data_IF_473798307743
#
_entry.id   IF_473798307743
#
_cell.length_a   1.000
_cell.length_b   1.000
_cell.length_c   1.000
_cell.angle_alpha   90.00
_cell.angle_beta   90.00
_cell.angle_gamma   90.00
#
_symmetry.space_group_name_H-M   'P 1'
#
loop_
_entity.id
_entity.type
_entity.pdbx_description
1 polymer ?
#
# COMPACT_ATOMS: atom_id res chain seq x y z
N UNK A 1 16.77 -17.66 -82.53
CA UNK A 1 16.41 -18.57 -81.59
C UNK A 1 17.25 -18.31 -79.70
N UNK A 2 16.83 -17.27 -79.35
CA UNK A 2 16.78 -16.51 -78.22
C UNK A 2 15.91 -16.49 -76.84
N UNK A 3 14.80 -16.83 -77.38
CA UNK A 3 13.33 -16.20 -76.73
C UNK A 3 13.58 -17.76 -75.44
N UNK A 4 13.32 -18.62 -75.70
CA UNK A 4 13.25 -20.00 -75.03
C UNK A 4 14.71 -20.40 -73.90
N UNK A 5 15.23 -19.49 -73.71
CA UNK A 5 16.67 -20.02 -73.40
C UNK A 5 16.09 -19.05 -71.94
N UNK A 6 15.97 -17.69 -71.73
CA UNK A 6 15.60 -16.62 -70.90
C UNK A 6 14.17 -17.53 -69.80
N UNK A 7 13.20 -18.22 -70.36
CA UNK A 7 12.03 -18.56 -69.58
C UNK A 7 12.66 -19.73 -69.09
N UNK A 8 13.82 -20.55 -69.10
CA UNK A 8 14.13 -21.86 -68.84
C UNK A 8 14.73 -21.51 -67.74
N UNK A 9 15.59 -20.58 -67.69
CA UNK A 9 16.25 -19.82 -66.56
C UNK A 9 15.64 -19.34 -65.37
N UNK A 10 14.74 -18.87 -65.94
CA UNK A 10 13.41 -17.78 -65.10
C UNK A 10 12.80 -19.17 -64.07
N UNK A 11 12.73 -19.93 -64.96
CA UNK A 11 11.86 -21.20 -63.68
C UNK A 11 12.79 -22.14 -62.99
N UNK A 12 13.63 -21.88 -63.38
CA UNK A 12 14.64 -22.98 -62.58
C UNK A 12 15.34 -22.15 -61.27
N UNK A 13 15.07 -21.08 -61.61
CA UNK A 13 15.60 -19.66 -60.02
C UNK A 13 14.50 -19.89 -59.34
N UNK A 14 13.65 -19.83 -59.71
CA UNK A 14 12.16 -19.97 -58.76
C UNK A 14 12.00 -21.59 -57.61
N UNK A 15 11.95 -22.63 -58.86
CA UNK A 15 12.78 -23.63 -58.46
C UNK A 15 13.50 -23.76 -57.04
N UNK A 16 14.61 -23.71 -57.57
CA UNK A 16 15.86 -23.73 -56.87
C UNK A 16 15.31 -22.41 -55.54
N UNK A 17 14.54 -21.27 -55.61
CA UNK A 17 14.44 -20.27 -54.38
C UNK A 17 13.43 -21.60 -53.49
N UNK A 18 12.46 -22.14 -54.21
CA UNK A 18 11.18 -22.58 -53.75
C UNK A 18 11.51 -23.82 -52.29
N UNK A 19 12.32 -24.76 -53.18
CA UNK A 19 13.56 -25.77 -52.83
C UNK A 19 14.25 -25.00 -51.04
N UNK A 20 14.65 -24.45 -51.40
CA UNK A 20 15.61 -23.47 -50.30
C UNK A 20 14.71 -23.38 -48.87
N UNK A 21 13.92 -22.27 -49.30
CA UNK A 21 12.45 -21.64 -49.17
C UNK A 21 11.54 -23.27 -47.97
N UNK A 22 11.42 -24.39 -48.52
CA UNK A 22 11.08 -25.76 -48.04
C UNK A 22 12.14 -26.37 -46.92
N UNK A 23 13.53 -26.11 -47.71
CA UNK A 23 14.33 -27.26 -46.73
C UNK A 23 14.82 -26.30 -45.36
N UNK A 24 14.45 -24.54 -45.38
CA UNK A 24 14.42 -24.28 -44.14
C UNK A 24 13.37 -24.11 -43.41
N UNK A 25 11.90 -24.09 -43.92
CA UNK A 25 10.63 -24.69 -43.62
C UNK A 25 10.97 -25.99 -42.86
N UNK A 26 11.38 -27.16 -43.19
CA UNK A 26 11.31 -28.40 -42.68
C UNK A 26 12.20 -28.40 -41.85
N UNK A 27 13.30 -27.39 -41.39
CA UNK A 27 14.23 -27.94 -40.25
C UNK A 27 14.00 -26.86 -38.87
N UNK A 28 12.68 -26.05 -39.12
CA UNK A 28 12.10 -26.38 -37.56
C UNK A 28 10.90 -26.62 -36.97
N UNK A 29 11.46 -27.59 -36.13
CA UNK A 29 10.81 -29.10 -35.64
C UNK A 29 10.41 -28.49 -33.77
N UNK A 30 9.25 -28.90 -33.18
CA UNK A 30 8.93 -28.55 -32.05
C UNK A 30 9.24 -29.71 -31.05
N UNK A 31 9.85 -30.69 -31.29
CA UNK A 31 9.77 -31.96 -30.81
C UNK A 31 10.01 -31.94 -29.35
N UNK A 32 11.00 -31.17 -28.50
CA UNK A 32 11.07 -31.04 -27.31
C UNK A 32 11.04 -29.33 -26.79
N UNK A 33 10.61 -28.78 -27.55
CA UNK A 33 10.44 -27.10 -27.45
C UNK A 33 8.83 -27.10 -26.13
N UNK A 34 7.72 -27.61 -26.40
CA UNK A 34 6.92 -27.97 -25.84
C UNK A 34 6.70 -29.32 -25.01
N UNK A 35 7.34 -29.90 -24.16
CA UNK A 35 7.80 -31.09 -23.31
C UNK A 35 6.40 -30.96 -22.22
N UNK A 36 5.68 -32.67 -22.11
CA UNK A 36 4.44 -33.07 -21.58
C UNK A 36 4.81 -33.10 -20.34
N UNK A 37 5.36 -31.89 -19.29
CA UNK A 37 5.75 -31.82 -18.10
C UNK A 37 5.45 -30.20 -17.46
N UNK A 38 5.10 -30.44 -16.22
CA UNK A 38 4.67 -28.98 -15.83
C UNK A 38 6.06 -28.49 -15.06
N UNK A 39 6.36 -27.34 -15.18
CA UNK A 39 7.30 -26.35 -14.91
C UNK A 39 6.64 -25.46 -14.07
N UNK A 40 7.31 -24.67 -13.10
CA UNK A 40 7.13 -23.39 -12.83
C UNK A 40 6.51 -22.75 -13.68
N UNK A 41 4.77 -22.00 -12.94
CA UNK A 41 3.82 -21.39 -13.66
C UNK A 41 3.46 -21.45 -15.10
N UNK A 42 3.24 -22.72 -15.35
CA UNK A 42 2.87 -23.23 -16.37
C UNK A 42 1.34 -23.37 -16.45
N UNK A 43 0.86 -23.32 -17.45
CA UNK A 43 -0.73 -23.28 -17.76
C UNK A 43 -1.66 -24.68 -17.97
N UNK A 44 -2.74 -25.06 -17.97
CA UNK A 44 -2.97 -26.43 -17.77
C UNK A 44 -4.27 -25.84 -18.18
N UNK A 45 -5.14 -27.54 -18.86
CA UNK A 45 -6.47 -27.18 -19.55
C UNK A 45 -7.12 -28.15 -17.98
N UNK A 46 -6.29 -29.09 -17.11
CA UNK A 46 -6.96 -29.90 -16.29
C UNK A 46 -7.52 -29.15 -14.92
N UNK A 47 -7.63 -27.81 -14.28
CA UNK A 47 -8.17 -27.01 -13.75
C UNK A 47 -8.74 -25.55 -14.14
N UNK A 48 -9.89 -25.49 -13.48
CA UNK A 48 -10.71 -24.17 -13.95
C UNK A 48 -10.00 -23.11 -14.03
N UNK A 49 -9.21 -22.72 -13.09
CA UNK A 49 -7.91 -21.64 -12.96
C UNK A 49 -6.59 -21.37 -14.32
N UNK A 50 -7.02 -22.84 -14.76
CA UNK A 50 -5.47 -22.58 -15.64
C UNK A 50 -4.69 -22.56 -15.29
N UNK A 51 -4.04 -23.08 -13.81
CA UNK A 51 -2.56 -22.73 -13.14
C UNK A 51 -2.44 -24.46 -12.63
N UNK A 52 -1.20 -24.57 -13.20
CA UNK A 52 -0.30 -25.57 -12.71
C UNK A 52 0.04 -25.92 -11.67
N UNK A 53 0.43 -24.54 -10.97
CA UNK A 53 0.66 -24.42 -9.53
C UNK A 53 -0.27 -24.90 -8.74
N UNK A 54 -0.42 -25.21 -8.13
CA UNK A 54 -1.35 -24.99 -7.27
C UNK A 54 -1.21 -25.03 -5.38
N UNK A 55 -2.46 -24.49 -5.17
CA UNK A 55 -2.15 -23.98 -3.49
C UNK A 55 -2.08 -25.22 -2.58
N UNK A 56 -0.86 -25.01 -1.85
CA UNK A 56 -0.61 -25.76 -0.68
C UNK A 56 -2.45 -25.69 -0.17
N UNK A 57 -2.48 -27.06 0.24
CA UNK A 57 -3.60 -27.06 1.51
C UNK A 57 -3.43 -26.45 2.74
N UNK A 58 -4.62 -25.82 3.16
CA UNK A 58 -4.88 -25.47 4.36
C UNK A 58 -3.82 -25.91 5.80
N UNK A 59 -3.03 -25.71 6.34
CA UNK A 59 -2.69 -26.30 7.88
C UNK A 59 -1.67 -27.57 7.16
N UNK A 60 -1.00 -27.08 6.12
CA UNK A 60 0.03 -28.52 5.92
C UNK A 60 1.73 -27.42 6.25
N UNK A 61 2.10 -28.29 7.02
CA UNK A 61 3.78 -28.45 7.45
C UNK A 61 4.60 -28.87 6.27
N UNK A 62 5.73 -28.29 5.51
CA UNK A 62 6.42 -28.90 4.52
C UNK A 62 7.32 -29.42 5.50
N UNK A 63 8.16 -30.48 5.20
CA UNK A 63 9.40 -30.61 5.97
C UNK A 63 10.95 -29.44 5.75
N UNK A 64 11.33 -29.31 6.83
CA UNK A 64 12.30 -28.62 6.99
C UNK A 64 11.24 -26.65 7.28
N UNK A 65 9.96 -26.72 7.20
CA UNK A 65 9.37 -25.55 7.50
C UNK A 65 8.63 -25.59 8.52
N UNK A 66 9.06 -27.02 9.73
CA UNK A 66 7.98 -26.51 10.83
C UNK A 66 7.94 -24.78 12.04
N UNK A 67 8.76 -23.76 11.82
CA UNK A 67 9.12 -22.65 12.03
C UNK A 67 9.41 -22.84 13.79
N UNK A 68 9.93 -23.88 14.04
CA UNK A 68 10.25 -23.57 15.55
C UNK A 68 10.09 -22.18 16.23
N UNK A 69 11.13 -21.73 16.03
CA UNK A 69 11.08 -20.15 16.50
C UNK A 69 10.46 -19.47 16.11
N UNK A 70 8.72 -19.36 17.17
CA UNK A 70 7.89 -18.50 16.67
C UNK A 70 8.51 -16.88 16.51
N UNK A 71 9.37 -16.60 17.63
CA UNK A 71 9.62 -15.41 17.39
C UNK A 71 10.46 -14.68 16.43
N UNK A 72 11.05 -15.75 15.79
CA UNK A 72 11.94 -15.59 14.31
C UNK A 72 10.90 -15.28 13.45
N UNK A 73 9.79 -15.97 13.01
CA UNK A 73 8.81 -16.14 12.03
C UNK A 73 7.79 -15.29 11.86
N UNK A 74 7.02 -14.83 13.42
CA UNK A 74 6.08 -14.11 13.49
C UNK A 74 6.11 -12.65 14.22
N UNK A 75 7.26 -12.72 14.60
CA UNK A 75 7.83 -11.11 15.51
C UNK A 75 6.35 -11.02 16.82
N UNK A 76 6.14 -12.03 17.28
CA UNK A 76 5.35 -11.79 18.20
C UNK A 76 6.15 -12.97 19.15
N UNK A 77 6.03 -12.44 20.63
CA UNK A 77 6.15 -13.26 21.98
C UNK A 77 5.51 -13.11 23.14
N UNK A 78 3.99 -14.83 23.15
CA UNK A 78 3.35 -14.83 23.96
C UNK A 78 1.70 -13.61 22.83
N UNK A 79 2.00 -13.96 21.96
CA UNK A 79 1.23 -13.70 20.59
C UNK A 79 0.69 -12.07 20.87
N UNK A 80 2.20 -10.96 21.34
CA UNK A 80 2.45 -9.51 21.67
C UNK A 80 3.63 -9.34 20.60
N UNK A 81 3.67 -8.02 20.00
CA UNK A 81 4.39 -7.76 19.25
C UNK A 81 5.74 -7.25 20.30
N UNK A 82 7.10 -7.64 20.35
CA UNK A 82 8.49 -7.44 21.02
C UNK A 82 9.40 -6.66 20.19
N UNK A 83 10.01 -6.15 21.16
CA UNK A 83 10.86 -5.40 20.77
C UNK A 83 12.28 -6.06 20.89
N UNK A 84 12.94 -6.26 19.60
CA UNK A 84 14.23 -7.50 19.61
C UNK A 84 14.61 -7.79 18.38
N UNK A 85 16.23 -7.78 17.82
CA UNK A 85 16.95 -8.40 17.06
C UNK A 85 16.42 -9.99 17.36
N UNK A 86 16.19 -10.81 16.21
CA UNK A 86 16.40 -11.91 16.65
C UNK A 86 17.92 -12.65 16.45
N UNK A 87 18.62 -11.45 15.77
CA UNK A 87 19.63 -11.92 15.14
C UNK A 87 20.80 -10.88 15.17
N UNK A 88 22.12 -10.87 15.38
CA UNK A 88 22.71 -9.27 15.44
C UNK A 88 22.54 -9.07 13.99
N UNK A 89 22.16 -6.90 14.59
CA UNK A 89 22.20 -6.03 13.74
C UNK A 89 23.58 -5.30 13.02
N UNK A 90 23.98 -6.59 11.93
CA UNK A 90 25.83 -5.76 11.71
C UNK A 90 24.99 -4.97 10.25
N UNK A 91 25.99 -4.21 9.71
CA UNK A 91 25.94 -3.38 9.08
C UNK A 91 25.93 -4.22 7.44
N UNK A 92 26.02 -5.61 7.25
CA UNK A 92 25.46 -6.02 6.15
C UNK A 92 23.96 -6.17 6.39
N UNK A 93 23.68 -6.66 7.34
CA UNK A 93 21.95 -6.63 7.69
C UNK A 93 21.72 -5.49 7.49
N UNK A 94 21.91 -4.26 7.68
CA UNK A 94 21.40 -2.92 7.42
C UNK A 94 21.49 -2.61 6.28
N UNK A 95 22.38 -3.33 5.58
CA UNK A 95 22.68 -3.07 3.88
C UNK A 95 21.82 -4.07 2.98
N UNK A 96 21.66 -5.02 3.51
CA UNK A 96 20.75 -5.91 2.97
C UNK A 96 19.23 -5.66 3.56
N UNK A 97 18.52 -5.12 4.58
CA UNK A 97 17.60 -4.23 4.71
C UNK A 97 17.78 -3.10 3.83
N UNK A 98 18.33 -2.69 3.52
CA UNK A 98 18.39 -1.00 2.95
C UNK A 98 18.07 -1.61 1.13
N UNK A 99 19.04 -2.55 0.92
CA UNK A 99 18.55 -3.16 -0.60
C UNK A 99 17.04 -3.33 -0.84
N UNK A 100 16.95 -4.45 0.59
CA UNK A 100 14.99 -5.01 0.22
C UNK A 100 14.38 -3.93 0.76
N UNK A 101 14.10 -2.97 1.28
CA UNK A 101 12.92 -1.70 1.06
C UNK A 101 13.01 -1.12 0.28
N UNK A 102 14.43 -0.66 -0.65
CA UNK A 102 14.47 0.09 -2.13
C UNK A 102 13.39 -0.84 -3.14
N UNK A 103 13.53 -1.96 -2.97
CA UNK A 103 13.10 -3.03 -4.14
C UNK A 103 11.05 -2.62 -3.65
N UNK A 104 10.92 -3.69 -2.23
CA UNK A 104 9.50 -3.58 -2.03
C UNK A 104 8.79 -2.26 -0.97
N UNK A 105 9.48 -1.73 -0.82
CA UNK A 105 8.90 -0.69 0.02
C UNK A 105 9.30 0.90 0.13
N UNK A 106 9.58 1.11 -0.93
CA UNK A 106 10.06 2.89 -1.08
C UNK A 106 8.77 3.35 -2.30
N UNK A 107 7.98 2.36 -3.39
CA UNK A 107 7.20 2.84 -4.24
C UNK A 107 5.93 3.83 -3.81
N UNK A 108 5.39 3.14 -2.48
CA UNK A 108 4.79 3.11 -1.12
C UNK A 108 5.20 4.10 0.06
N UNK A 109 6.44 3.86 0.81
CA UNK A 109 6.69 4.34 1.97
C UNK A 109 8.03 5.61 1.46
N UNK A 110 8.35 5.89 0.54
CA UNK A 110 9.29 6.84 -0.01
C UNK A 110 10.41 6.47 0.44
N UNK A 111 11.76 6.90 -0.02
CA UNK A 111 13.15 6.06 0.73
C UNK A 111 13.58 6.97 1.71
N UNK A 112 12.85 7.94 2.30
CA UNK A 112 13.32 8.63 3.41
C UNK A 112 12.21 8.12 4.45
N UNK A 113 10.64 7.04 3.91
CA UNK A 113 10.13 6.73 5.13
C UNK A 113 8.88 7.21 5.49
N UNK A 114 8.97 8.49 4.52
CA UNK A 114 7.66 9.58 5.19
C UNK A 114 6.32 9.63 4.68
N UNK A 115 6.39 7.98 4.04
CA UNK A 115 4.81 7.72 3.64
C UNK A 115 4.36 8.47 2.18
N UNK A 116 5.42 9.17 1.70
CA UNK A 116 5.08 10.16 0.08
C UNK A 116 6.25 8.75 -0.72
N UNK A 117 5.61 7.80 -1.04
CA UNK A 117 5.86 7.53 -2.31
C UNK A 117 4.79 7.68 -3.63
N UNK A 118 5.77 7.47 -4.75
CA UNK A 118 5.37 7.57 -5.86
C UNK A 118 3.90 6.97 -6.48
N UNK A 119 3.64 6.15 -5.72
CA UNK A 119 2.51 5.16 -5.75
C UNK A 119 1.14 6.23 -5.33
N UNK A 120 1.77 6.61 -3.79
CA UNK A 120 0.40 7.55 -2.87
C UNK A 120 0.72 9.12 -4.04
N UNK A 121 1.57 9.59 -4.14
CA UNK A 121 1.56 10.89 -5.29
C UNK A 121 0.30 10.69 -6.45
N UNK A 122 0.84 9.19 -6.83
CA UNK A 122 -0.43 8.99 -8.00
C UNK A 122 -2.19 8.62 -7.64
N UNK A 123 -2.28 9.08 -6.44
CA UNK A 123 -3.58 8.70 -5.83
C UNK A 123 -3.73 7.42 -4.84
N UNK A 124 -2.97 6.45 -4.55
CA UNK A 124 -3.14 5.29 -3.29
C UNK A 124 -3.42 5.51 -2.01
N UNK A 125 -3.80 5.18 -0.95
CA UNK A 125 -4.65 5.53 -0.02
C UNK A 125 -2.20 6.11 0.40
N UNK A 126 -2.39 7.25 1.44
CA UNK A 126 -1.34 7.54 2.24
C UNK A 126 -0.84 5.92 3.09
N UNK A 127 0.46 5.97 2.52
CA UNK A 127 1.42 5.09 3.73
C UNK A 127 1.89 5.51 5.04
N UNK A 128 2.45 4.12 5.59
CA UNK A 128 2.73 4.72 7.12
C UNK A 128 4.01 6.03 7.03
N UNK A 129 4.02 7.03 7.95
CA UNK A 129 5.16 7.82 7.95
C UNK A 129 5.93 6.81 8.80
N UNK A 130 7.19 6.47 8.82
CA UNK A 130 8.18 6.00 9.95
C UNK A 130 8.13 7.12 11.27
N UNK A 131 8.54 7.96 10.76
CA UNK A 131 9.10 9.13 11.86
C UNK A 131 7.94 9.58 12.75
N UNK A 132 6.74 9.56 12.60
CA UNK A 132 5.46 9.72 13.57
C UNK A 132 5.86 8.71 14.90
N UNK A 133 5.71 9.45 16.22
CA UNK A 133 6.57 9.35 17.62
C UNK A 133 5.83 7.93 17.43
N UNK A 134 4.24 7.75 17.33
CA UNK A 134 3.66 6.08 17.57
C UNK A 134 4.99 4.92 16.96
N UNK A 135 5.10 5.23 15.77
CA UNK A 135 6.21 4.15 15.05
C UNK A 135 7.07 4.26 15.17
N UNK A 136 7.94 5.52 16.25
CA UNK A 136 9.10 5.31 16.62
C UNK A 136 8.92 4.34 18.11
N UNK A 137 8.07 4.60 19.08
CA UNK A 137 7.84 3.75 19.97
C UNK A 137 6.84 2.58 19.64
N UNK A 138 6.72 1.84 18.68
CA UNK A 138 5.85 0.67 18.20
C UNK A 138 7.72 -0.06 18.15
N UNK A 139 7.41 -1.62 18.63
CA UNK A 139 8.49 -2.52 18.59
C UNK A 139 8.84 -2.99 17.23
N UNK A 140 10.10 -3.47 17.01
CA UNK A 140 10.40 -3.70 16.14
C UNK A 140 9.66 -5.22 15.30
N UNK A 141 9.20 -6.35 15.99
CA UNK A 141 8.13 -6.97 15.87
C UNK A 141 6.83 -6.66 15.19
N UNK A 142 6.51 -5.41 15.66
CA UNK A 142 5.03 -4.68 14.75
C UNK A 142 5.34 -4.70 12.83
N UNK A 143 6.45 -4.27 12.83
CA UNK A 143 6.89 -4.01 11.52
C UNK A 143 7.09 -4.91 10.68
N UNK A 144 7.75 -6.37 11.09
CA UNK A 144 8.03 -7.63 11.17
C UNK A 144 6.42 -8.28 10.74
N UNK A 145 5.71 -8.10 11.55
CA UNK A 145 4.16 -8.51 11.32
C UNK A 145 3.62 -7.71 10.52
N UNK A 146 3.85 -6.43 10.40
CA UNK A 146 2.80 -5.54 9.21
C UNK A 146 3.18 -6.40 7.64
N UNK A 147 4.74 -6.55 7.47
CA UNK A 147 5.18 -7.29 6.42
C UNK A 147 4.97 -8.59 6.03
N UNK A 148 4.26 -9.10 7.17
CA UNK A 148 4.30 -10.71 7.18
C UNK A 148 2.42 -11.28 6.81
N UNK A 149 1.53 -9.71 7.97
CA UNK A 149 0.23 -10.22 7.09
C UNK A 149 -0.57 -8.77 6.56
N UNK A 150 0.25 -7.70 6.46
CA UNK A 150 -0.30 -6.69 5.50
C UNK A 150 -0.83 -5.97 6.94
N UNK A 151 -1.45 -4.76 6.97
CA UNK A 151 -2.42 -3.81 7.68
C UNK A 151 -2.94 -2.51 7.08
N UNK A 152 -4.12 -2.91 7.09
CA UNK A 152 -5.13 -1.66 6.66
C UNK A 152 -4.79 -1.67 4.63
N UNK A 153 -4.60 -1.15 3.99
CA UNK A 153 -4.52 -0.82 2.69
C UNK A 153 -3.23 -1.69 2.40
N UNK A 154 -2.09 -1.70 3.24
CA UNK A 154 -1.11 -2.85 2.98
C UNK A 154 -1.62 -3.92 2.50
N UNK A 155 -0.85 -4.36 1.49
CA UNK A 155 -1.16 -6.02 0.98
C UNK A 155 -0.01 -6.43 1.80
N UNK A 156 0.09 -8.03 2.06
CA UNK A 156 0.83 -8.96 2.99
C UNK A 156 2.56 -8.87 1.89
N UNK A 157 3.72 -9.03 2.38
CA UNK A 157 4.68 -9.45 1.82
C UNK A 157 5.51 -10.81 2.23
N UNK A 158 4.37 -12.25 2.38
CA UNK A 158 4.74 -12.89 3.39
C UNK A 158 5.75 -13.91 2.25
N UNK A 159 5.39 -14.01 0.80
CA UNK A 159 5.53 -14.73 -0.02
C UNK A 159 6.63 -14.20 -0.94
N UNK A 160 7.09 -12.84 -0.92
CA UNK A 160 7.87 -12.09 -1.92
C UNK A 160 9.37 -11.87 -0.90
N UNK A 161 9.18 -11.90 0.52
CA UNK A 161 9.87 -11.04 1.04
C UNK A 161 10.36 -12.73 2.74
N UNK A 162 11.65 -13.16 2.52
CA UNK A 162 11.86 -14.45 3.85
C UNK A 162 11.81 -13.11 5.03
N UNK A 163 11.76 -14.29 6.08
CA UNK A 163 11.75 -13.68 7.07
C UNK A 163 13.05 -13.16 7.43
N UNK A 164 14.29 -13.30 7.13
CA UNK A 164 15.57 -12.65 7.90
C UNK A 164 15.27 -11.52 7.03
N UNK A 165 15.23 -11.59 5.58
CA UNK A 165 14.85 -9.85 4.76
C UNK A 165 13.85 -8.86 5.56
N UNK A 166 12.39 -9.61 6.04
CA UNK A 166 11.80 -8.78 6.89
C UNK A 166 12.35 -8.03 7.63
N UNK A 167 13.27 -9.09 9.12
CA UNK A 167 14.38 -8.08 10.03
C UNK A 167 15.00 -7.49 9.80
N UNK A 168 15.54 -7.15 8.64
CA UNK A 168 16.64 -6.73 7.89
C UNK A 168 15.46 -5.45 7.47
N UNK A 169 14.96 -5.53 6.70
CA UNK A 169 14.05 -4.03 6.65
C UNK A 169 13.93 -3.82 8.08
N UNK A 170 12.78 -4.35 8.69
CA UNK A 170 12.55 -3.78 10.37
C UNK A 170 13.49 -2.49 10.79
N UNK A 171 15.41 -3.65 11.14
CA UNK A 171 15.90 -2.59 11.47
C UNK A 171 16.41 -1.40 10.59
N UNK A 172 16.43 -1.95 9.36
CA UNK A 172 16.46 -0.65 8.21
C UNK A 172 15.43 0.85 8.89
N UNK A 173 14.33 0.23 8.85
CA UNK A 173 13.42 1.37 9.29
C UNK A 173 13.78 2.24 10.63
N UNK A 174 14.45 1.31 11.29
CA UNK A 174 15.14 2.15 13.05
C UNK A 174 16.05 3.43 12.02
N UNK A 175 16.95 2.68 11.49
CA UNK A 175 17.93 3.71 11.17
C UNK A 175 17.54 4.53 9.87
N UNK A 176 16.26 4.80 9.60
CA UNK A 176 15.45 5.92 8.91
C UNK A 176 15.12 6.32 10.18
N UNK A 177 14.42 6.09 10.95
CA UNK A 177 13.95 6.76 12.16
C UNK A 177 14.87 7.77 13.02
N UNK A 178 16.36 7.04 13.05
CA UNK A 178 17.21 7.73 13.68
C UNK A 178 17.84 8.96 12.60
N UNK A 179 18.19 8.17 11.58
CA UNK A 179 18.84 9.55 10.03
C UNK A 179 17.72 10.64 10.06
N UNK A 180 16.75 10.94 10.59
CA UNK A 180 15.63 12.12 10.63
C UNK A 180 15.56 12.69 11.84
N UNK A 181 16.50 11.76 13.39
CA UNK A 181 15.86 12.70 14.68
C UNK A 181 17.22 12.04 15.59
N UNK A 182 18.41 12.12 14.57
CA UNK A 182 19.71 12.21 15.58
C UNK A 182 19.96 13.31 16.08
N UNK A 183 20.13 13.56 17.39
CA UNK A 183 20.52 14.73 18.20
C UNK A 183 22.19 14.91 18.17
N UNK A 184 22.75 15.69 18.85
CA UNK A 184 23.98 15.75 18.77
C UNK A 184 24.54 14.92 19.89
N UNK A 185 24.00 14.61 20.86
CA UNK A 185 24.62 13.35 22.12
C UNK A 185 24.53 12.11 21.43
N UNK A 186 24.47 11.97 19.96
CA UNK A 186 24.18 10.36 19.60
C UNK A 186 25.71 10.27 18.62
N UNK A 187 26.50 11.41 18.75
CA UNK A 187 27.71 11.21 18.15
C UNK A 187 28.66 11.20 18.73
N UNK A 188 29.26 9.88 18.32
CA UNK A 188 30.25 9.95 19.35
C UNK A 188 31.81 10.84 19.67
N UNK A 189 32.33 10.72 21.04
CA UNK A 189 33.27 11.83 21.35
C UNK A 189 34.84 11.64 20.32
N UNK A 190 34.60 13.06 19.79
CA UNK A 190 36.02 13.13 19.36
C UNK A 190 35.69 13.35 17.42
N UNK A 191 34.06 12.87 17.23
CA UNK A 191 33.64 13.15 15.70
C UNK A 191 32.76 14.28 15.69
N UNK A 192 33.51 15.59 14.60
CA UNK A 192 33.37 16.67 14.46
C UNK A 192 31.97 16.66 13.24
N UNK A 193 30.63 17.19 13.53
CA UNK A 193 29.75 17.28 12.65
C UNK A 193 29.66 18.17 11.87
N UNK A 194 29.84 18.19 10.62
CA UNK A 194 30.14 18.60 9.48
C UNK A 194 28.87 19.08 8.71
N UNK A 195 28.55 20.23 7.87
CA UNK A 195 27.29 20.50 7.47
C UNK A 195 27.16 19.69 6.11
N UNK A 196 26.29 19.40 5.79
CA UNK A 196 25.70 18.45 4.67
C UNK A 196 26.28 19.27 3.64
N UNK A 197 26.30 20.66 3.35
CA UNK A 197 27.09 21.55 2.60
C UNK A 197 28.05 21.54 1.92
N UNK A 198 29.00 21.64 3.46
CA UNK A 198 30.54 21.26 3.41
C UNK A 198 31.12 19.89 2.78
N UNK A 199 30.22 18.76 3.13
CA UNK A 199 30.91 17.34 2.87
C UNK A 199 30.16 17.08 1.31
N UNK A 200 29.29 18.27 0.73
CA UNK A 200 28.94 18.06 -0.80
C UNK A 200 30.18 18.73 -1.58
N UNK A 201 30.41 19.68 -1.03
CA UNK A 201 32.04 20.42 -1.65
C UNK A 201 33.05 19.82 -1.91
N UNK A 202 33.35 18.98 -0.54
CA UNK A 202 34.60 17.98 -0.65
C UNK A 202 34.49 16.69 -1.39
N UNK A 203 33.38 16.64 -1.90
CA UNK A 203 32.69 15.36 -2.33
C UNK A 203 32.54 16.10 -4.49
N UNK A 204 32.97 17.31 -4.64
CA UNK A 204 32.97 17.24 -5.47
C UNK A 204 31.59 17.80 -6.08
N UNK A 205 30.82 17.61 -5.65
CA UNK A 205 29.21 18.13 -5.99
C UNK A 205 29.27 19.59 -5.81
N UNK A 206 27.65 19.84 -6.94
CA UNK A 206 27.68 21.58 -6.36
C UNK A 206 26.91 22.14 -5.05
N UNK A 207 27.44 23.23 -4.84
CA UNK A 207 26.83 24.30 -3.52
C UNK A 207 25.62 23.47 -3.25
N UNK A 208 24.20 23.85 -4.47
CA UNK A 208 23.35 23.46 -4.06
C UNK A 208 22.62 22.04 -3.70
N UNK A 209 23.42 20.99 -4.11
CA UNK A 209 23.31 19.63 -4.05
C UNK A 209 22.96 19.16 -2.82
N UNK A 210 23.19 19.67 -1.63
CA UNK A 210 22.67 19.48 -0.12
C UNK A 210 20.98 20.00 -0.14
N UNK A 211 21.11 20.91 -1.09
CA UNK A 211 20.00 21.83 -1.04
C UNK A 211 18.32 21.25 -1.18
N UNK A 212 17.08 22.05 -0.74
CA UNK A 212 16.29 21.29 -1.46
C UNK A 212 15.97 21.20 -2.99
N UNK A 213 15.46 19.92 -2.91
CA UNK A 213 15.77 19.02 -4.32
C UNK A 213 14.44 20.07 -5.29
N UNK A 214 14.47 21.19 -5.80
CA UNK A 214 13.75 21.74 -6.55
C UNK A 214 13.30 20.55 -7.73
N UNK A 215 12.21 20.40 -8.14
CA UNK A 215 11.41 19.74 -9.23
C UNK A 215 11.87 20.98 -10.61
N UNK A 216 12.79 20.49 -11.82
CA UNK A 216 13.07 21.32 -12.64
C UNK A 216 12.12 21.17 -13.81
N UNK A 217 11.57 22.92 -13.84
CA UNK A 217 10.34 22.77 -14.40
C UNK A 217 10.67 22.98 -16.15
N UNK A 218 11.11 21.70 -16.46
CA UNK A 218 11.53 21.13 -17.35
C UNK A 218 11.05 20.24 -18.12
N UNK A 219 9.94 19.35 -16.98
CA UNK A 219 8.77 19.04 -17.81
C UNK A 219 7.60 19.81 -18.36
N UNK A 220 7.02 19.73 -19.50
CA UNK A 220 6.41 20.86 -19.88
C UNK A 220 5.15 21.00 -19.08
N UNK A 221 4.69 22.00 -19.34
CA UNK A 221 3.61 22.68 -18.59
C UNK A 221 3.07 21.61 -16.74
N UNK A 222 3.85 22.22 -15.90
CA UNK A 222 2.65 21.86 -15.12
C UNK A 222 1.16 22.55 -15.34
N UNK A 223 0.41 21.51 -14.81
CA UNK A 223 -0.91 22.07 -14.43
C UNK A 223 -0.94 22.95 -13.43
N UNK A 224 -1.94 24.16 -14.04
CA UNK A 224 -1.78 25.52 -13.60
C UNK A 224 -1.57 25.52 -11.69
N UNK A 225 -0.55 26.14 -11.91
CA UNK A 225 -0.26 26.47 -10.23
C UNK A 225 -1.50 26.76 -9.58
N UNK A 226 -1.59 26.19 -8.85
CA UNK A 226 -3.32 27.07 -7.67
C UNK A 226 -2.99 28.29 -7.04
N UNK A 227 -3.42 28.78 -7.53
CA UNK A 227 -3.19 30.51 -7.18
C UNK A 227 -3.90 30.78 -5.90
N UNK A 228 -2.98 31.25 -5.11
CA UNK A 228 -3.64 31.74 -3.83
C UNK A 228 -4.93 32.51 -3.86
N UNK A 229 -5.79 32.61 -2.87
CA UNK A 229 -7.12 32.76 -3.30
C UNK A 229 -7.73 34.30 -3.44
N UNK A 230 -8.20 34.34 -4.74
CA UNK A 230 -9.11 35.70 -4.65
C UNK A 230 -10.34 35.72 -4.56
N UNK A 231 -11.50 36.55 -4.42
CA UNK A 231 -12.30 36.75 -3.53
C UNK A 231 -13.59 36.62 -4.41
N UNK A 232 -14.58 35.95 -4.49
CA UNK A 232 -16.06 35.91 -4.33
C UNK A 232 -16.25 36.41 -5.65
N UNK A 233 -16.79 35.53 -6.89
CA UNK A 233 -18.15 35.68 -7.54
C UNK A 233 -18.76 34.25 -8.29
N UNK A 234 -20.54 34.39 -7.68
CA UNK A 234 -21.10 32.76 -7.93
C UNK A 234 -21.31 33.44 -9.41
N UNK A 235 -21.48 32.00 -10.72
CA UNK A 235 -22.72 32.34 -11.22
C UNK A 235 -22.91 30.59 -10.84
N UNK A 236 -24.65 30.45 -11.47
CA UNK A 236 -25.71 29.77 -11.31
C UNK A 236 -25.38 28.18 -12.39
N UNK A 237 -26.31 27.45 -12.55
CA UNK A 237 -26.20 25.78 -13.14
C UNK A 237 -26.43 25.98 -13.92
N UNK A 238 -26.00 25.41 -15.25
CA UNK A 238 -26.57 24.51 -16.62
C UNK A 238 -26.52 23.12 -16.93
N UNK A 239 -27.84 22.83 -17.06
CA UNK A 239 -28.01 21.15 -16.78
C UNK A 239 -27.33 20.75 -18.05
N UNK A 240 -27.08 19.64 -18.54
CA UNK A 240 -27.94 18.40 -19.23
C UNK A 240 -27.28 17.15 -19.89
N UNK A 241 -27.73 16.17 -19.82
CA UNK A 241 -28.16 14.79 -19.28
C UNK A 241 -27.58 13.68 -19.51
N UNK A 242 -27.20 12.78 -18.77
CA UNK A 242 -27.41 11.30 -18.79
C UNK A 242 -26.41 10.11 -19.99
N UNK A 243 -26.08 9.01 -18.97
CA UNK A 243 -26.69 7.71 -19.82
C UNK A 243 -25.99 7.07 -18.15
N UNK A 244 -27.03 6.18 -18.08
CA UNK A 244 -27.17 5.25 -16.73
C UNK A 244 -26.47 3.91 -17.60
N UNK A 245 -26.33 2.90 -16.26
CA UNK A 245 -25.27 2.13 -15.65
C UNK A 245 -25.43 0.14 -16.10
N UNK A 246 -23.98 -0.57 -16.47
CA UNK A 246 -24.74 -1.77 -16.35
C UNK A 246 -24.16 -1.94 -15.20
N UNK A 247 -25.08 -2.86 -14.44
CA UNK A 247 -25.15 -3.40 -13.19
C UNK A 247 -24.34 -4.85 -13.00
N UNK A 248 -23.79 -5.05 -12.04
CA UNK A 248 -23.49 -6.49 -11.92
C UNK A 248 -23.49 -6.46 -10.25
N UNK A 249 -24.42 -7.47 -10.13
CA UNK A 249 -25.24 -8.11 -8.59
C UNK A 249 -24.03 -8.90 -8.12
N UNK A 250 -23.34 -8.79 -6.83
CA UNK A 250 -22.76 -9.75 -6.02
C UNK A 250 -23.56 -10.31 -4.76
N UNK A 251 -23.59 -11.52 -5.02
CA UNK A 251 -24.37 -12.33 -4.29
C UNK A 251 -23.59 -12.73 -2.56
N UNK A 252 -24.69 -12.50 -1.50
CA UNK A 252 -24.43 -12.84 -0.33
C UNK A 252 -23.98 -14.35 0.33
N UNK A 253 -22.35 -13.88 0.92
CA UNK A 253 -22.18 -15.77 1.65
C UNK A 253 -22.31 -15.59 3.03
N UNK A 254 -23.20 -16.13 3.45
CA UNK A 254 -23.77 -16.80 4.78
C UNK A 254 -22.42 -17.67 5.24
N UNK A 255 -21.91 -17.12 7.04
CA UNK A 255 -21.66 -18.41 7.43
C UNK A 255 -22.13 -18.08 9.33
N UNK A 256 -22.91 -19.65 9.98
CA UNK A 256 -23.43 -19.61 10.95
C UNK A 256 -22.61 -19.73 12.31
N UNK A 257 -22.91 -19.26 13.03
CA UNK A 257 -23.24 -18.95 14.83
C UNK A 257 -22.56 -20.25 15.48
N UNK A 258 -21.79 -20.21 16.53
CA UNK A 258 -21.53 -20.93 17.50
C UNK A 258 -21.60 -20.06 18.85
N UNK A 259 -22.39 -21.08 19.59
CA UNK A 259 -22.45 -20.12 21.18
C UNK A 259 -21.26 -21.27 21.98
N UNK A 260 -21.15 -20.10 23.34
CA UNK A 260 -21.08 -20.51 24.51
C UNK A 260 -20.31 -19.79 25.49
N UNK A 261 -21.24 -19.59 26.69
CA UNK A 261 -21.27 -19.32 27.88
C UNK A 261 -19.93 -18.76 28.44
N UNK A 262 -19.86 -17.74 29.61
CA UNK A 262 -19.04 -17.34 30.95
C UNK A 262 -18.84 -18.11 31.80
N UNK A 263 -17.80 -18.00 32.73
CA UNK A 263 -17.53 -16.33 33.65
C UNK A 263 -16.25 -16.60 34.67
N UNK A 264 -15.97 -15.87 35.42
CA UNK A 264 -16.41 -14.62 35.58
C UNK A 264 -15.29 -13.33 36.21
N UNK A 265 -15.87 -12.14 36.31
CA UNK A 265 -15.46 -10.88 36.55
C UNK A 265 -14.80 -10.76 37.61
N UNK A 266 -13.39 -9.49 37.32
CA UNK A 266 -13.69 -7.97 38.03
C UNK A 266 -12.65 -7.07 37.52
N UNK A 267 -13.22 -6.14 36.80
CA UNK A 267 -12.77 -5.01 37.01
C UNK A 267 -13.58 -4.15 35.69
N UNK A 268 -14.26 -2.85 36.29
CA UNK A 268 -15.18 -1.95 36.05
C UNK A 268 -15.00 -1.87 34.61
N UNK A 269 -15.59 -1.88 33.67
CA UNK A 269 -15.99 -1.38 32.42
C UNK A 269 -17.51 -0.75 32.59
N UNK A 270 -16.90 0.45 32.19
CA UNK A 270 -18.21 1.35 31.80
C UNK A 270 -19.23 0.71 30.22
N UNK A 271 -19.96 -0.21 30.61
CA UNK A 271 -20.99 -0.85 29.71
C UNK A 271 -21.30 -0.11 28.26
N UNK A 272 -20.92 -0.37 27.06
CA UNK A 272 -21.20 0.71 25.98
C UNK A 272 -22.80 0.15 25.59
N UNK A 273 -23.66 0.29 26.43
CA UNK A 273 -25.08 0.79 25.71
C UNK A 273 -25.23 1.30 24.61
N UNK A 274 -25.85 0.46 23.71
CA UNK A 274 -26.15 0.38 22.36
C UNK A 274 -26.83 1.90 21.98
N UNK A 275 -26.48 2.48 21.19
CA UNK A 275 -26.97 4.23 21.40
C UNK A 275 -28.26 3.84 21.19
N UNK A 276 -28.97 5.07 21.77
CA UNK A 276 -30.34 5.39 21.62
C UNK A 276 -31.00 5.39 20.12
N UNK A 277 -31.87 5.27 19.71
CA UNK A 277 -32.53 5.76 18.19
C UNK A 277 -32.10 7.20 18.12
N UNK A 278 -32.85 8.11 18.80
CA UNK A 278 -32.68 9.60 18.95
C UNK A 278 -31.31 10.04 18.70
N UNK A 279 -29.88 9.51 19.21
CA UNK A 279 -28.94 9.83 19.14
C UNK A 279 -27.97 8.94 17.67
N UNK A 280 -28.86 8.48 17.26
CA UNK A 280 -28.64 8.09 15.74
C UNK A 280 -29.44 8.70 14.72
N UNK A 281 -30.18 9.41 15.07
CA UNK A 281 -31.28 10.64 14.51
C UNK A 281 -30.50 11.94 14.26
N UNK A 282 -30.02 12.25 15.34
CA UNK A 282 -29.19 13.42 15.40
C UNK A 282 -27.79 13.54 14.99
N UNK A 283 -26.94 12.29 14.81
CA UNK A 283 -26.01 11.89 14.26
C UNK A 283 -26.11 12.16 13.12
N UNK A 284 -26.98 11.39 12.15
CA UNK A 284 -27.64 11.35 11.17
C UNK A 284 -27.78 12.80 10.10
N UNK A 285 -27.99 13.98 11.14
CA UNK A 285 -28.40 15.16 10.81
C UNK A 285 -27.31 16.18 10.97
N UNK A 286 -26.11 15.71 11.78
CA UNK A 286 -25.04 16.27 11.80
C UNK A 286 -24.08 15.95 10.89
N UNK A 287 -24.08 14.56 10.16
CA UNK A 287 -23.52 14.20 8.70
C UNK A 287 -23.90 14.32 7.98
N UNK A 288 -25.25 14.91 7.76
CA UNK A 288 -26.21 14.94 6.58
C UNK A 288 -25.50 16.95 6.12
N UNK A 289 -25.79 17.82 7.38
CA UNK A 289 -25.42 19.06 7.61
C UNK A 289 -23.74 19.56 6.76
N UNK A 290 -22.87 18.29 7.65
CA UNK A 290 -21.53 18.64 7.74
C UNK A 290 -20.63 17.64 6.73
N UNK A 291 -21.05 16.55 6.46
CA UNK A 291 -20.30 15.31 6.17
C UNK A 291 -20.50 14.91 4.61
N UNK A 292 -21.53 14.85 4.05
CA UNK A 292 -22.66 14.35 3.45
C UNK A 292 -21.92 14.73 1.84
N UNK A 293 -21.27 16.38 2.11
CA UNK A 293 -21.04 17.26 0.75
C UNK A 293 -19.43 16.24 0.02
N UNK A 294 -18.66 16.11 1.08
CA UNK A 294 -17.78 15.14 0.25
C UNK A 294 -17.85 13.94 0.65
N UNK A 295 -18.46 13.21 1.65
CA UNK A 295 -18.50 11.55 1.69
C UNK A 295 -19.99 11.08 0.81
N UNK A 296 -20.64 11.81 0.29
CA UNK A 296 -22.21 11.03 0.06
C UNK A 296 -22.97 10.93 1.19
N UNK A 297 -24.27 11.70 0.53
CA UNK A 297 -25.00 10.84 1.53
C UNK A 297 -25.47 9.42 2.00
N UNK A 298 -24.91 8.65 1.26
CA UNK A 298 -24.63 7.20 1.63
C UNK A 298 -23.59 6.17 2.04
N UNK A 299 -22.87 7.39 2.77
CA UNK A 299 -21.10 7.27 3.08
C UNK A 299 -20.43 6.36 2.02
N UNK A 300 -20.74 6.57 1.17
CA UNK A 300 -19.72 5.73 -0.37
C UNK A 300 -18.66 6.37 -0.40
N UNK A 301 -18.69 7.74 -0.40
CA UNK A 301 -17.43 8.88 -0.20
C UNK A 301 -17.17 8.71 -1.99
N UNK A 302 -16.04 8.95 -2.29
CA UNK A 302 -15.45 9.45 -3.96
C UNK A 302 -14.16 8.92 -4.07
N UNK A 303 -14.29 7.56 -3.82
CA UNK A 303 -12.47 6.80 -3.99
C UNK A 303 -12.39 7.41 -5.58
N UNK A 304 -10.74 7.76 -5.60
CA UNK A 304 -10.04 7.07 -4.53
C UNK A 304 -9.52 8.38 -3.66
N UNK A 305 -10.42 9.28 -3.44
CA UNK A 305 -9.79 11.16 -3.41
C UNK A 305 -10.68 11.09 -2.08
N UNK A 306 -11.76 10.51 -1.94
CA UNK A 306 -12.59 10.69 -0.26
C UNK A 306 -12.60 9.42 -0.28
N UNK A 307 -12.63 8.96 1.04
CA UNK A 307 -12.80 7.64 1.70
C UNK A 307 -14.16 7.39 1.58
N UNK A 308 -14.70 6.02 1.95
CA UNK A 308 -15.87 5.47 2.03
C UNK A 308 -15.69 5.59 3.65
N UNK A 309 -17.22 5.48 4.04
CA UNK A 309 -17.38 5.94 5.14
C UNK A 309 -18.29 4.40 5.71
N UNK A 310 -18.66 3.86 4.99
CA UNK A 310 -19.57 2.80 5.51
C UNK A 310 -19.04 1.26 6.57
N UNK A 311 -19.14 0.79 7.47
CA UNK A 311 -18.76 0.27 7.93
C UNK A 311 -17.38 0.84 8.81
N UNK A 312 -17.26 1.86 8.86
CA UNK A 312 -15.80 2.54 9.25
C UNK A 312 -15.10 2.72 10.61
N UNK A 313 -16.87 2.78 11.66
CA UNK A 313 -16.63 2.19 13.21
C UNK A 313 -15.72 0.91 13.27
N UNK A 314 -15.93 -0.20 12.26
CA UNK A 314 -15.99 -1.45 12.37
C UNK A 314 -14.16 -1.56 12.03
N UNK A 315 -13.55 -0.78 11.46
CA UNK A 315 -12.65 -0.81 10.51
C UNK A 315 -11.44 0.35 11.40
N UNK A 316 -11.74 1.22 11.79
CA UNK A 316 -10.88 2.27 12.74
C UNK A 316 -10.67 2.80 13.90
N UNK A 317 -12.46 2.02 14.58
CA UNK A 317 -12.52 2.42 15.84
C UNK A 317 -13.22 3.68 15.82
N UNK A 318 -13.61 3.74 17.13
CA UNK A 318 -14.52 5.18 17.64
C UNK A 318 -13.62 6.26 17.98
N UNK A 319 -12.50 6.33 18.82
CA UNK A 319 -11.65 7.15 18.96
C UNK A 319 -10.67 7.85 17.75
N UNK A 320 -10.27 6.56 16.80
CA UNK A 320 -9.95 7.08 15.74
C UNK A 320 -10.59 8.19 14.91
N UNK A 321 -11.92 7.89 14.67
CA UNK A 321 -13.05 8.49 13.80
C UNK A 321 -12.97 9.83 14.92
N UNK A 322 -13.24 10.06 16.06
CA UNK A 322 -13.01 11.40 17.25
C UNK A 322 -11.83 12.32 16.42
N UNK A 323 -11.26 11.54 17.00
CA UNK A 323 -9.16 12.05 16.33
C UNK A 323 -9.45 12.84 15.30
N UNK A 324 -9.67 12.28 14.07
CA UNK A 324 -9.83 12.45 12.52
C UNK A 324 -10.96 13.89 12.73
N UNK A 325 -12.37 14.06 13.18
CA UNK A 325 -13.20 14.48 12.99
C UNK A 325 -12.64 15.80 13.80
N UNK A 326 -12.07 15.75 15.38
CA UNK A 326 -11.37 17.26 15.72
C UNK A 326 -10.34 17.85 15.10
N UNK A 327 -8.98 16.79 14.69
CA UNK A 327 -8.07 17.41 14.09
C UNK A 327 -8.24 17.36 12.54
N UNK A 328 -8.93 17.39 11.91
CA UNK A 328 -8.97 17.08 10.25
C UNK A 328 -7.75 16.37 9.44
N UNK A 329 -7.81 16.24 8.08
CA UNK A 329 -6.35 15.94 7.38
C UNK A 329 -6.37 16.63 6.96
N UNK A 330 -5.24 17.96 7.13
CA UNK A 330 -4.83 18.75 5.68
C UNK A 330 -3.79 18.00 5.27
N UNK A 331 -3.28 17.09 5.22
CA UNK A 331 -1.98 16.34 4.52
C UNK A 331 -2.97 15.68 2.80
N UNK A 332 -4.38 15.55 3.10
CA UNK A 332 -5.08 14.65 2.12
C UNK A 332 -5.57 15.21 0.78
N UNK A 333 -5.20 14.53 -0.30
CA UNK A 333 -5.36 15.25 -1.62
C UNK A 333 -6.82 16.67 -1.64
N UNK A 334 -7.51 15.67 -1.18
CA UNK A 334 -8.47 16.84 -0.46
C UNK A 334 -8.84 16.53 0.68
N UNK A 335 -8.60 18.39 1.38
CA UNK A 335 -8.46 18.06 2.83
C UNK A 335 -9.45 18.06 3.26
N UNK A 336 -9.57 17.20 4.21
CA UNK A 336 -10.92 17.01 5.19
C UNK A 336 -10.54 18.50 6.71
N UNK A 337 -11.07 18.79 6.81
CA UNK A 337 -10.83 20.32 7.57
C UNK A 337 -11.66 19.65 8.84
N UNK A 338 -10.72 20.31 10.08
CA UNK A 338 -11.33 20.28 11.20
C UNK A 338 -12.50 20.94 11.47
N UNK A 339 -13.34 20.32 12.45
CA UNK A 339 -14.65 20.65 12.84
C UNK A 339 -14.79 20.36 14.30
N UNK A 340 -13.39 20.57 15.00
CA UNK A 340 -13.77 20.89 16.40
C UNK A 340 -14.42 22.67 16.84
N UNK A 341 -14.29 22.88 16.09
CA UNK A 341 -15.04 24.79 16.08
C UNK A 341 -16.61 24.77 15.90
N UNK A 342 -17.21 23.29 15.35
CA UNK A 342 -18.52 23.45 14.87
C UNK A 342 -18.87 22.39 15.37
N UNK A 343 -18.09 21.61 15.97
CA UNK A 343 -19.03 20.01 16.68
C UNK A 343 -18.92 20.22 17.82
N UNK A 344 -19.73 19.59 19.15
CA UNK A 344 -19.28 19.50 20.33
C UNK A 344 -18.62 18.24 20.58
N UNK A 345 -18.48 17.59 21.36
CA UNK A 345 -18.02 16.10 22.07
C UNK A 345 -19.35 15.37 21.84
N UNK A 346 -20.43 16.18 22.31
CA UNK A 346 -21.80 15.15 21.85
C UNK A 346 -22.18 14.86 20.74
N UNK A 347 -21.87 15.78 20.29
CA UNK A 347 -22.21 15.67 18.39
C UNK A 347 -21.32 14.73 17.62
N UNK A 348 -20.07 14.47 18.01
CA UNK A 348 -19.22 13.90 17.80
C UNK A 348 -19.56 12.46 17.79
N UNK A 349 -20.01 11.76 19.69
CA UNK A 349 -20.48 10.88 20.04
C UNK A 349 -22.04 10.38 18.92
N UNK A 350 -23.15 11.34 18.54
CA UNK A 350 -23.87 10.83 17.88
C UNK A 350 -23.55 10.63 16.50
N UNK A 351 -22.73 11.45 16.05
CA UNK A 351 -22.07 10.99 14.64
C UNK A 351 -21.37 10.05 14.58
N UNK A 352 -20.81 9.33 15.56
CA UNK A 352 -19.83 7.77 15.72
C UNK A 352 -21.04 6.46 16.01
N UNK A 353 -22.16 7.23 17.11
CA UNK A 353 -23.04 6.63 17.06
C UNK A 353 -23.59 6.13 15.46
N UNK A 354 -24.03 7.05 14.81
CA UNK A 354 -24.72 7.10 13.27
C UNK A 354 -23.93 6.20 12.14
N UNK A 355 -22.14 6.41 12.35
CA UNK A 355 -21.57 5.57 11.53
C UNK A 355 -21.23 4.46 11.65
N UNK A 356 -21.84 3.62 12.85
CA UNK A 356 -21.61 2.56 13.23
C UNK A 356 -22.96 1.59 12.77
N UNK A 357 -24.17 2.64 12.20
CA UNK A 357 -25.45 1.48 11.82
C UNK A 357 -24.58 1.21 10.57
N UNK A 358 -25.11 -0.15 10.45
CA UNK A 358 -24.83 -1.04 8.73
C UNK A 358 -25.46 0.11 7.92
#
# INVERSE_FOLDING_TARGET
MQGASFKVQGARLILSATLASVAVLTGCRQDMHDQPKMFPQRSTTIFADGRSARPQVTNTVARGQLHEDSYFYTGLVDGKEADGMPFPATLDVLKRGQERFNVYCTPCHSRVGNGAGEIVERGYRLAGNFHTERLRNAPLGHFFSVMTNGYGAMPDYSAQIAPADRWAIASYIRALQLSQNAKSSDVPAGVEVKPLSKLAEEQGMPVGFAGDWSVPNTTGPAAPEVAKPVESATPTPTTTPGVAPATSENQKATTPAVTKEAAPATAKTAALTKPKSEDIAAGKATYMANCSVCHQAARTGLPPNIPSLVGIVGRVGPDRIRQVVTQGIPTGKIQMPSFSAKLSSTDIDHLIAYLGTE
#
